data_IF_343718518375
#
_entry.id   IF_343718518375
#
_cell.length_a   1.000
_cell.length_b   1.000
_cell.length_c   1.000
_cell.angle_alpha   90.00
_cell.angle_beta   90.00
_cell.angle_gamma   90.00
#
_symmetry.space_group_name_H-M   'P 1'
#
loop_
_entity.id
_entity.type
_entity.pdbx_description
1 polymer ?
#
# COMPACT_ATOMS: atom_id res chain seq x y z
N UNK A 1 -1.63 -21.88 -17.84
CA UNK A 1 -1.58 -22.84 -16.83
C UNK A 1 -0.39 -22.96 -15.72
N UNK A 2 -0.23 -21.63 -15.13
CA UNK A 2 1.07 -22.49 -14.10
C UNK A 2 0.81 -23.27 -13.15
N UNK A 3 1.58 -24.39 -12.48
CA UNK A 3 1.32 -25.44 -12.11
C UNK A 3 1.72 -24.82 -10.40
N UNK A 4 1.11 -23.30 -10.31
CA UNK A 4 1.61 -22.32 -9.21
C UNK A 4 1.65 -22.89 -7.86
N UNK A 5 2.90 -22.16 -7.04
CA UNK A 5 3.14 -22.71 -5.97
C UNK A 5 2.14 -22.74 -5.03
N UNK A 6 1.64 -23.66 -3.99
CA UNK A 6 0.00 -23.21 -3.16
C UNK A 6 0.66 -23.78 -2.12
N UNK A 7 1.68 -24.07 -1.37
CA UNK A 7 2.00 -24.06 -0.30
C UNK A 7 3.86 -23.57 -0.33
N UNK A 8 4.44 -23.22 0.69
CA UNK A 8 5.93 -22.34 1.49
C UNK A 8 6.37 -23.60 2.09
N UNK A 9 5.21 -24.29 2.81
CA UNK A 9 6.05 -24.98 4.08
C UNK A 9 7.48 -25.63 3.49
N UNK A 10 8.00 -25.27 4.49
CA UNK A 10 9.79 -25.83 4.91
C UNK A 10 10.43 -24.47 4.38
N UNK A 11 10.26 -23.48 3.70
CA UNK A 11 10.50 -22.02 4.02
C UNK A 11 11.02 -21.36 4.99
N UNK A 12 10.60 -21.96 6.70
CA UNK A 12 10.55 -21.33 7.74
C UNK A 12 11.80 -21.70 8.03
N UNK A 13 12.88 -22.68 7.66
CA UNK A 13 13.89 -22.75 7.68
C UNK A 13 14.81 -22.25 6.97
N UNK A 14 14.35 -21.45 6.15
CA UNK A 14 15.37 -20.34 5.57
C UNK A 14 15.57 -19.04 6.13
N UNK A 15 16.39 -19.00 7.06
CA UNK A 15 16.47 -18.17 8.18
C UNK A 15 17.40 -16.92 7.76
N UNK A 16 17.76 -17.43 7.05
CA UNK A 16 18.82 -16.62 6.00
C UNK A 16 18.33 -15.32 4.77
N UNK A 17 17.06 -15.74 4.49
CA UNK A 17 16.44 -15.21 3.34
C UNK A 17 16.41 -13.28 3.81
N UNK A 18 17.09 -12.24 2.75
CA UNK A 18 16.76 -11.04 2.91
C UNK A 18 15.78 -10.57 1.58
N UNK A 19 15.51 -11.79 0.84
CA UNK A 19 14.47 -10.93 -0.45
C UNK A 19 13.93 -12.34 -0.64
N UNK A 20 12.84 -12.33 -0.93
CA UNK A 20 11.71 -12.92 -1.36
C UNK A 20 10.56 -12.69 -2.42
N UNK A 21 10.59 -13.48 -3.33
CA UNK A 21 9.47 -12.92 -4.78
C UNK A 21 9.21 -14.14 -4.88
N UNK A 22 7.48 -14.45 -4.78
CA UNK A 22 6.54 -15.56 -4.96
C UNK A 22 5.20 -15.19 -5.58
N UNK A 23 5.29 -13.71 -6.22
CA UNK A 23 4.48 -13.19 -7.06
C UNK A 23 3.79 -14.05 -8.03
N UNK A 24 2.33 -14.13 -8.22
CA UNK A 24 1.53 -15.24 -9.31
C UNK A 24 2.16 -16.66 -9.29
N UNK A 25 1.53 -16.74 -7.94
CA UNK A 25 1.22 -18.06 -7.30
C UNK A 25 -0.03 -18.67 -6.59
N UNK A 26 -0.28 -19.50 -5.94
CA UNK A 26 -1.61 -20.04 -5.92
C UNK A 26 -1.71 -19.97 -4.28
N UNK A 27 -0.79 -19.38 -3.16
CA UNK A 27 -0.49 -19.70 -1.74
C UNK A 27 -1.75 -18.99 -1.06
N UNK A 28 -2.27 -19.56 -0.44
CA UNK A 28 -3.21 -19.12 0.50
C UNK A 28 -2.73 -18.52 2.27
N UNK A 29 -1.53 -19.48 2.60
CA UNK A 29 -1.26 -19.12 3.95
C UNK A 29 0.70 -18.72 3.87
N UNK A 30 0.44 -17.88 4.20
CA UNK A 30 2.16 -16.94 4.63
C UNK A 30 2.39 -17.23 5.61
N UNK A 31 1.97 -18.07 6.58
CA UNK A 31 2.24 -18.52 8.32
C UNK A 31 3.71 -18.91 8.28
N UNK A 32 4.62 -20.29 6.86
CA UNK A 32 5.49 -20.14 7.50
C UNK A 32 6.67 -19.02 7.18
N UNK A 33 5.99 -17.68 6.98
CA UNK A 33 7.16 -16.60 6.95
C UNK A 33 7.44 -16.03 8.18
N UNK A 34 6.23 -16.35 9.20
CA UNK A 34 6.39 -15.30 10.17
C UNK A 34 7.74 -15.33 10.62
N UNK A 35 8.53 -16.23 10.53
CA UNK A 35 10.03 -15.49 11.71
C UNK A 35 11.48 -15.45 10.55
N UNK A 36 10.97 -15.39 9.39
CA UNK A 36 11.85 -14.94 8.89
C UNK A 36 11.80 -13.27 8.74
N UNK A 37 12.52 -13.11 9.98
CA UNK A 37 12.77 -11.51 10.12
C UNK A 37 14.00 -10.80 9.59
N UNK A 38 15.04 -11.30 8.45
CA UNK A 38 15.99 -10.89 7.93
C UNK A 38 15.26 -10.14 6.30
N UNK A 39 14.31 -10.66 6.20
CA UNK A 39 13.30 -10.15 4.71
C UNK A 39 13.30 -8.60 5.39
N UNK A 40 14.15 -8.30 3.80
CA UNK A 40 14.01 -6.86 3.90
C UNK A 40 13.02 -6.46 2.48
N UNK A 41 13.10 -7.53 1.57
CA UNK A 41 11.64 -7.41 0.15
C UNK A 41 11.22 -8.49 -0.04
N UNK A 42 9.83 -8.68 -0.02
CA UNK A 42 8.92 -9.26 -0.17
C UNK A 42 7.46 -8.96 -1.20
N UNK A 43 7.84 -9.58 -2.09
CA UNK A 43 6.60 -10.02 -3.25
C UNK A 43 5.57 -11.02 -3.09
N UNK A 44 4.58 -10.80 -3.04
CA UNK A 44 3.66 -11.85 -2.78
C UNK A 44 2.42 -11.21 -3.69
N UNK A 45 2.17 -10.53 -4.28
CA UNK A 45 1.64 -10.09 -5.64
C UNK A 45 0.96 -11.19 -6.63
N UNK A 46 -1.13 -11.24 -6.78
CA UNK A 46 -1.33 -12.31 -7.14
C UNK A 46 -1.46 -13.79 -6.78
N UNK A 47 -1.47 -13.64 -5.16
CA UNK A 47 -1.50 -14.93 -4.57
C UNK A 47 -2.83 -14.72 -3.40
N UNK A 48 -4.07 -15.30 -3.29
CA UNK A 48 -5.04 -15.25 -2.93
C UNK A 48 -4.95 -15.30 -1.32
N UNK A 49 -4.50 -14.29 -0.43
CA UNK A 49 -3.89 -13.97 0.55
C UNK A 49 -5.27 -13.10 1.49
N UNK A 50 -5.97 -13.87 2.20
CA UNK A 50 -6.89 -12.97 2.92
C UNK A 50 -6.17 -12.10 4.00
N UNK A 51 -5.32 -13.07 4.44
CA UNK A 51 -4.85 -12.91 6.14
C UNK A 51 -3.19 -13.00 5.73
N UNK A 52 -2.74 -11.77 5.53
CA UNK A 52 -1.12 -11.70 6.08
C UNK A 52 -0.73 -11.18 7.49
N UNK A 53 -1.12 -11.74 8.55
CA UNK A 53 -1.12 -11.44 9.88
C UNK A 53 0.10 -12.26 10.37
N UNK A 54 0.86 -13.14 9.63
CA UNK A 54 2.05 -13.44 9.90
C UNK A 54 3.32 -12.49 9.33
N UNK A 55 2.74 -11.78 8.52
CA UNK A 55 3.94 -10.62 8.28
C UNK A 55 4.65 -9.63 9.29
N UNK A 56 3.52 -9.85 10.19
CA UNK A 56 3.46 -8.72 11.73
C UNK A 56 4.88 -8.56 12.35
N UNK A 57 5.85 -9.68 12.11
CA UNK A 57 7.19 -10.02 12.69
C UNK A 57 8.13 -8.94 11.64
N UNK A 58 8.03 -9.39 10.41
CA UNK A 58 8.90 -9.02 9.43
C UNK A 58 9.52 -7.58 9.84
N UNK A 59 10.16 -6.96 11.12
CA UNK A 59 10.26 -5.51 10.95
C UNK A 59 11.68 -5.35 10.14
N UNK A 60 12.17 -5.75 9.91
CA UNK A 60 12.89 -5.41 8.71
C UNK A 60 12.71 -5.29 7.20
N UNK A 61 11.12 -5.53 7.07
CA UNK A 61 11.19 -4.68 5.78
C UNK A 61 10.83 -4.18 5.24
N UNK A 62 11.56 -3.34 3.95
CA UNK A 62 11.37 -2.15 3.26
C UNK A 62 10.54 -1.94 2.00
N UNK A 63 10.61 -3.30 1.45
CA UNK A 63 9.70 -3.20 0.30
C UNK A 63 8.80 -4.38 0.56
N UNK A 64 7.11 -4.48 0.30
CA UNK A 64 6.15 -5.23 0.50
C UNK A 64 5.53 -4.96 -0.72
N UNK A 65 5.22 -6.27 -1.66
CA UNK A 65 4.31 -5.99 -3.03
C UNK A 65 3.30 -6.79 -2.68
N UNK A 66 2.17 -6.44 -2.36
CA UNK A 66 0.69 -7.21 -1.98
C UNK A 66 -0.41 -6.58 -3.21
N UNK A 67 -0.03 -6.57 -4.26
CA UNK A 67 -1.03 -6.50 -5.43
C UNK A 67 -1.91 -7.78 -5.45
N UNK A 68 -3.59 -7.52 -5.84
CA UNK A 68 -3.97 -8.28 -6.51
C UNK A 68 -4.20 -9.85 -5.61
N UNK A 69 -4.09 -9.31 -3.91
CA UNK A 69 -3.98 -10.54 -2.95
C UNK A 69 -5.60 -10.76 -2.83
N UNK A 70 -6.41 -10.02 -2.21
CA UNK A 70 -7.62 -9.94 -2.10
C UNK A 70 -7.53 -9.82 -0.49
N UNK A 71 -6.28 -8.96 -0.09
CA UNK A 71 -6.68 -8.26 1.64
C UNK A 71 -7.36 -7.42 1.89
N UNK A 72 -7.83 -7.55 2.84
CA UNK A 72 -9.24 -6.23 3.21
C UNK A 72 -9.06 -5.40 4.91
N UNK A 73 -7.58 -6.03 5.21
CA UNK A 73 -7.21 -5.77 6.73
C UNK A 73 -5.72 -5.65 6.60
N UNK A 74 -5.50 -4.57 6.64
CA UNK A 74 -3.77 -4.41 6.53
C UNK A 74 -3.34 -4.07 8.81
N UNK A 75 -3.95 -4.15 9.33
CA UNK A 75 -3.44 -3.52 10.52
C UNK A 75 -2.17 -4.76 11.26
N UNK A 76 -1.78 -5.83 10.68
CA UNK A 76 -0.80 -6.83 10.76
C UNK A 76 0.66 -6.08 10.32
N UNK A 77 0.03 -5.15 9.43
CA UNK A 77 1.31 -4.09 8.32
C UNK A 77 1.18 -2.81 9.91
N UNK A 78 0.86 -2.62 10.71
CA UNK A 78 1.20 -1.35 11.50
C UNK A 78 2.41 -1.07 12.09
N UNK A 79 3.23 -1.88 12.40
CA UNK A 79 4.21 -2.35 13.13
C UNK A 79 6.20 -2.40 12.15
N UNK A 80 5.32 -2.03 10.67
CA UNK A 80 6.58 -2.59 9.80
C UNK A 80 7.30 -0.94 9.55
N UNK A 81 7.60 -0.10 10.27
CA UNK A 81 8.06 1.22 10.34
C UNK A 81 9.41 1.19 9.53
N UNK A 82 10.00 -0.04 9.47
CA UNK A 82 11.54 0.00 8.39
C UNK A 82 10.63 -0.16 7.14
N UNK A 83 9.12 -0.03 6.24
CA UNK A 83 9.25 -0.17 5.29
C UNK A 83 9.26 1.63 4.55
N UNK A 84 9.66 1.53 3.32
CA UNK A 84 9.70 2.31 2.17
C UNK A 84 9.15 2.35 0.98
N UNK A 85 8.73 1.19 0.75
CA UNK A 85 7.80 1.11 -0.06
C UNK A 85 6.71 -0.02 -0.14
N UNK A 86 5.52 0.49 -0.22
CA UNK A 86 4.04 -0.65 0.15
C UNK A 86 3.30 -0.28 -1.21
N UNK A 87 3.20 -1.69 -1.82
CA UNK A 87 1.86 -1.56 -2.84
C UNK A 87 0.79 -2.64 -2.37
N UNK A 88 -0.50 -2.06 -2.53
CA UNK A 88 -1.70 -2.89 -1.95
C UNK A 88 -2.62 -2.61 -3.05
N UNK A 89 -2.25 -2.26 -3.93
CA UNK A 89 -2.69 -2.19 -5.30
C UNK A 89 -4.06 -3.08 -5.78
N UNK A 90 -5.30 -3.17 -6.25
CA UNK A 90 -6.33 -3.84 -6.40
C UNK A 90 -6.45 -5.10 -5.19
N UNK A 91 -7.11 -4.08 -3.79
CA UNK A 91 -7.29 -4.87 -3.01
C UNK A 91 -8.64 -4.08 -2.48
N UNK A 92 -9.32 -5.20 -1.52
CA UNK A 92 -10.76 -4.73 -1.18
C UNK A 92 -10.51 -3.94 0.44
N UNK A 93 -9.40 -3.09 0.54
CA UNK A 93 -9.31 -2.38 1.67
C UNK A 93 -9.75 -0.87 2.04
N UNK A 94 -10.65 -0.75 2.84
CA UNK A 94 -11.17 0.44 3.21
C UNK A 94 -10.28 1.37 3.96
N UNK A 95 -10.42 0.80 5.41
CA UNK A 95 -9.46 1.34 5.95
C UNK A 95 -7.59 1.30 6.27
N UNK A 96 -6.96 2.33 6.07
CA UNK A 96 -5.57 2.71 6.03
C UNK A 96 -5.09 3.07 7.38
N UNK A 97 -6.19 3.54 8.69
CA UNK A 97 -5.43 3.61 9.69
C UNK A 97 -4.20 3.03 10.65
N UNK A 98 -4.23 1.98 9.99
CA UNK A 98 -2.89 1.22 10.48
C UNK A 98 -1.38 1.47 9.80
N UNK A 99 -1.43 2.69 8.71
CA UNK A 99 -0.49 2.86 8.16
C UNK A 99 0.26 4.03 8.81
N UNK A 100 -0.58 4.67 9.48
CA UNK A 100 -0.18 5.91 10.17
C UNK A 100 1.03 6.00 10.98
N UNK A 101 1.86 5.14 11.01
CA UNK A 101 3.08 4.72 11.76
C UNK A 101 4.24 4.77 10.85
N UNK A 102 3.88 4.38 9.56
CA UNK A 102 4.73 4.25 8.37
C UNK A 102 5.91 5.00 7.85
N UNK A 103 6.46 6.16 9.18
CA UNK A 103 7.35 7.54 9.25
C UNK A 103 8.52 7.01 8.22
N UNK A 104 8.95 5.88 7.32
CA UNK A 104 9.82 5.86 6.51
C UNK A 104 9.50 5.65 5.64
N UNK A 105 7.86 5.63 4.89
CA UNK A 105 7.51 5.12 3.62
C UNK A 105 7.85 6.34 2.72
N UNK A 106 7.90 6.11 1.50
CA UNK A 106 8.43 6.72 0.80
C UNK A 106 7.31 6.45 -0.84
N UNK A 107 7.07 5.18 -0.72
CA UNK A 107 6.09 4.98 -2.30
C UNK A 107 5.15 4.34 -1.25
N UNK A 108 3.58 4.60 -1.66
CA UNK A 108 2.18 3.68 -1.25
C UNK A 108 1.57 4.22 -2.37
N UNK A 109 1.19 2.66 -2.79
CA UNK A 109 0.46 2.76 -3.65
C UNK A 109 -1.03 1.84 -3.17
N UNK A 110 -2.10 2.42 -3.48
CA UNK A 110 -3.27 2.13 -3.14
C UNK A 110 -4.45 2.01 -3.93
N UNK A 111 -4.01 2.09 -4.87
CA UNK A 111 -5.10 2.20 -6.84
C UNK A 111 -6.10 0.49 -6.58
N UNK A 112 -7.00 1.50 -6.89
CA UNK A 112 -8.15 0.31 -7.04
C UNK A 112 -8.41 -0.43 -5.99
N UNK A 113 -8.06 0.25 -4.70
CA UNK A 113 -9.24 -0.07 -3.51
C UNK A 113 -10.30 0.69 -3.25
N UNK A 114 -10.98 0.33 -1.92
CA UNK A 114 -12.51 1.19 -1.82
C UNK A 114 -11.70 2.44 -0.46
N UNK A 115 -10.76 3.01 -0.39
CA UNK A 115 -10.16 3.64 0.58
C UNK A 115 -10.39 5.58 -0.06
N UNK A 116 -10.99 6.00 1.37
CA UNK A 116 -11.90 7.50 0.77
C UNK A 116 -11.26 8.27 1.69
N UNK A 117 -10.64 7.56 3.35
CA UNK A 117 -9.81 8.86 4.11
C UNK A 117 -8.61 8.74 4.02
N UNK A 118 -7.83 9.49 3.47
CA UNK A 118 -6.54 10.07 3.27
C UNK A 118 -5.68 10.26 4.98
N UNK A 119 -6.70 10.99 5.70
CA UNK A 119 -6.11 11.09 7.36
C UNK A 119 -4.88 10.37 7.71
N UNK A 120 -4.80 8.95 7.19
CA UNK A 120 -3.77 8.41 7.80
C UNK A 120 -2.23 8.66 7.58
N UNK A 121 -2.52 9.60 6.35
CA UNK A 121 -1.10 9.71 5.62
C UNK A 121 -0.64 10.89 5.36
N UNK A 122 -1.44 11.73 6.32
CA UNK A 122 -1.05 13.31 6.88
C UNK A 122 0.56 13.36 7.36
N UNK A 123 0.88 12.40 8.00
CA UNK A 123 2.29 13.05 8.84
C UNK A 123 3.28 11.78 8.25
N UNK A 124 3.45 11.02 6.96
CA UNK A 124 4.25 10.62 6.09
C UNK A 124 5.06 11.40 5.46
N UNK A 125 5.58 12.12 6.31
CA UNK A 125 6.77 13.42 5.60
C UNK A 125 7.74 12.73 4.49
N UNK A 126 7.81 11.77 4.59
CA UNK A 126 9.22 10.91 3.57
C UNK A 126 8.13 10.67 2.25
N UNK A 127 7.13 10.70 2.32
CA UNK A 127 6.15 10.00 1.14
C UNK A 127 6.61 11.12 -0.17
N UNK A 128 7.24 10.49 -1.07
CA UNK A 128 7.49 11.46 -2.46
C UNK A 128 6.50 10.47 -3.41
N UNK A 129 5.86 9.36 -3.74
CA UNK A 129 4.87 8.88 -4.55
C UNK A 129 3.51 8.63 -3.46
N UNK A 130 2.65 8.72 -4.02
CA UNK A 130 1.25 8.05 -3.56
C UNK A 130 0.31 8.01 -5.15
N UNK A 131 0.13 6.58 -5.20
CA UNK A 131 -0.96 6.30 -6.22
C UNK A 131 -1.87 6.09 -5.28
N UNK A 132 -3.36 6.52 -5.56
CA UNK A 132 -4.58 6.30 -5.24
C UNK A 132 -5.95 6.28 -6.55
N UNK A 133 -5.54 6.14 -7.31
CA UNK A 133 -6.07 5.96 -8.23
C UNK A 133 -7.58 5.25 -8.42
N UNK A 134 -8.76 5.20 -8.63
CA UNK A 134 -9.73 4.56 -8.88
C UNK A 134 -9.73 3.80 -7.53
N UNK A 135 -10.16 5.08 -6.58
CA UNK A 135 -10.38 5.14 -4.89
C UNK A 135 -11.81 5.50 -4.94
N UNK A 136 -11.64 5.95 -3.75
CA UNK A 136 -13.22 6.74 -3.18
C UNK A 136 -12.65 8.07 -2.58
N UNK A 137 -11.63 8.85 -2.65
CA UNK A 137 -11.52 10.09 -2.52
C UNK A 137 -12.16 11.16 -2.66
N UNK A 138 -12.65 11.91 -1.93
CA UNK A 138 -12.49 13.05 -2.32
C UNK A 138 -12.44 14.33 -1.62
N UNK A 139 -11.96 14.27 -0.64
CA UNK A 139 -11.03 14.93 0.57
C UNK A 139 -9.62 14.69 0.52
N UNK A 140 -8.54 15.60 -0.22
CA UNK A 140 -7.06 15.26 -0.29
C UNK A 140 -6.42 16.67 0.21
N UNK A 141 -7.11 17.37 1.49
CA UNK A 141 -6.52 17.99 2.35
C UNK A 141 -5.40 17.62 3.63
N UNK A 142 -5.44 16.12 3.38
CA UNK A 142 -4.59 15.12 4.11
C UNK A 142 -3.07 15.28 3.04
N UNK A 143 -3.22 15.81 2.32
CA UNK A 143 -1.75 15.99 1.30
C UNK A 143 -1.05 16.91 1.56
N UNK A 144 -1.70 17.98 1.72
CA UNK A 144 -1.19 19.85 2.50
C UNK A 144 0.46 19.56 3.19
N UNK A 145 0.62 19.09 3.73
CA UNK A 145 1.68 18.27 4.87
C UNK A 145 2.75 17.77 4.32
N UNK A 146 2.43 16.95 2.84
CA UNK A 146 3.22 16.14 2.73
C UNK A 146 4.06 16.89 1.35
N UNK A 147 5.36 17.66 2.29
CA UNK A 147 6.61 18.27 1.48
C UNK A 147 7.30 18.15 0.56
N UNK A 148 7.18 16.65 0.79
CA UNK A 148 8.15 15.25 0.00
C UNK A 148 7.84 15.03 -1.21
N UNK A 149 6.44 15.75 -1.79
CA UNK A 149 5.57 14.44 -2.80
C UNK A 149 6.35 15.29 -4.05
N UNK A 150 6.69 14.20 -4.80
CA UNK A 150 7.37 14.47 -6.13
C UNK A 150 5.62 14.19 -7.34
N UNK A 151 5.16 13.35 -6.69
CA UNK A 151 4.06 12.36 -7.97
C UNK A 151 2.86 11.58 -7.29
N UNK A 152 1.43 12.64 -7.74
CA UNK A 152 0.41 11.95 -7.15
C UNK A 152 -0.76 11.90 -8.06
N UNK A 153 -0.95 10.22 -8.05
CA UNK A 153 -1.78 9.62 -9.18
C UNK A 153 -3.30 9.94 -8.44
N UNK A 154 -4.00 10.80 -8.69
CA UNK A 154 -6.02 10.46 -8.33
C UNK A 154 -7.09 10.37 -8.94
N UNK A 155 -6.20 9.93 -10.29
CA UNK A 155 -7.54 9.37 -11.13
C UNK A 155 -8.79 8.49 -10.94
N UNK A 156 -9.76 8.96 -11.30
CA UNK A 156 -11.19 8.22 -11.52
C UNK A 156 -11.72 8.21 -9.82
N UNK A 157 -11.19 9.34 -9.15
CA UNK A 157 -11.63 9.64 -7.76
C UNK A 157 -13.17 10.79 -7.44
N UNK A 158 -13.09 11.25 -6.90
CA UNK A 158 -14.40 12.17 -6.57
C UNK A 158 -14.35 13.75 -5.90
N UNK A 159 -12.91 14.14 -6.43
CA UNK A 159 -11.73 15.54 -6.16
C UNK A 159 -12.85 16.68 -6.63
N UNK A 160 -13.09 17.34 -6.38
CA UNK A 160 -13.42 18.98 -6.61
C UNK A 160 -12.84 20.17 -6.28
N UNK A 161 -11.47 19.86 -5.13
CA UNK A 161 -10.65 21.26 -4.50
C UNK A 161 -10.02 20.27 -4.35
N UNK A 162 -8.98 21.46 -5.20
CA UNK A 162 -7.10 20.58 -5.89
C UNK A 162 -6.32 22.01 -4.87
N UNK A 163 -6.64 23.02 -3.78
CA UNK A 163 -6.12 24.10 -3.37
C UNK A 163 -5.36 22.67 -2.50
N UNK A 164 -5.17 22.05 -1.90
CA UNK A 164 -3.91 21.11 -0.84
C UNK A 164 -3.09 20.98 -1.39
N UNK A 165 -3.11 21.07 -2.57
CA UNK A 165 -1.89 20.91 -3.58
C UNK A 165 -1.28 22.04 -4.22
N UNK A 166 -1.44 22.94 -4.25
CA UNK A 166 -0.85 24.19 -4.25
C UNK A 166 0.10 24.76 -3.45
N UNK A 167 0.88 24.35 -2.84
CA UNK A 167 1.97 25.02 -2.01
C UNK A 167 2.81 23.76 -1.37
N UNK A 168 2.74 22.41 -2.53
CA UNK A 168 3.31 21.14 -2.22
C UNK A 168 4.95 21.78 -3.40
N UNK A 169 6.04 21.94 -3.27
CA UNK A 169 6.92 22.71 -3.24
C UNK A 169 7.84 21.84 -4.36
N UNK A 170 7.61 20.61 -4.28
CA UNK A 170 8.41 19.53 -5.11
C UNK A 170 7.67 18.68 -6.39
N UNK A 171 5.88 18.96 -6.16
CA UNK A 171 5.26 18.15 -6.89
C UNK A 171 5.83 18.71 -8.76
N UNK A 172 5.46 17.46 -9.29
CA UNK A 172 5.97 17.40 -10.80
C UNK A 172 5.40 16.55 -11.48
N UNK A 173 4.28 15.34 -11.02
CA UNK A 173 3.54 14.85 -11.49
C UNK A 173 2.02 14.71 -10.71
N UNK A 174 0.84 15.11 -11.62
CA UNK A 174 -0.56 15.22 -11.31
C UNK A 174 -1.43 14.47 -12.17
N UNK A 175 -1.57 13.25 -11.85
CA UNK A 175 -2.90 12.82 -12.64
C UNK A 175 -4.88 13.02 -12.40
N UNK A 176 -5.04 13.69 -12.35
CA UNK A 176 -6.61 13.90 -11.76
C UNK A 176 -7.41 13.74 -12.85
N UNK A 177 -6.88 12.87 -13.86
CA UNK A 177 -8.70 12.89 -14.60
C UNK A 177 -9.83 11.81 -14.05
N UNK A 178 -10.98 11.64 -15.04
CA UNK A 178 -12.17 11.23 -14.75
C UNK A 178 -12.27 11.33 -13.27
N UNK A 179 -12.70 12.44 -12.46
CA UNK A 179 -13.45 12.93 -10.98
C UNK A 179 -14.58 12.63 -11.81
N UNK A 180 -15.67 12.10 -11.13
CA UNK A 180 -16.99 11.29 -10.61
C UNK A 180 -17.52 12.17 -9.38
N UNK A 181 -18.23 13.49 -9.14
CA UNK A 181 -18.31 13.84 -8.77
C UNK A 181 -19.86 13.54 -8.30
N UNK A 182 -20.34 12.81 -7.37
CA UNK A 182 -21.80 12.06 -7.10
C UNK A 182 -22.65 13.14 -6.38
N UNK A 183 -21.73 13.82 -5.60
CA UNK A 183 -22.88 15.15 -5.08
C UNK A 183 -22.92 16.59 -5.46
N UNK A 184 -23.13 16.98 -6.62
CA UNK A 184 -23.50 18.35 -6.65
C UNK A 184 -24.75 18.74 -6.28
N UNK A 185 -25.73 19.52 -5.27
CA UNK A 185 -26.90 19.84 -5.46
C UNK A 185 -26.51 21.36 -6.56
N UNK A 186 -28.12 20.88 -7.15
CA UNK A 186 -28.30 21.48 -8.47
C UNK A 186 -28.99 22.96 -7.80
#
# INVERSE_FOLDING_TARGET
KSAGITTIEGMQYLTNLSELELTDNQITDVSPLANLTKITELGLSGNPLKDVSALAGLKSLKMLHLIYTDITDVTSLAGLTNLQELNLDINQITDISPLAALSNLQTLSLGYTQVSDLTPIANLSKLTILNAENCKVSDISPLASLSSLTEVYLRENQISDVSPLANIPNLSIIELTDQIITNQPV
#
